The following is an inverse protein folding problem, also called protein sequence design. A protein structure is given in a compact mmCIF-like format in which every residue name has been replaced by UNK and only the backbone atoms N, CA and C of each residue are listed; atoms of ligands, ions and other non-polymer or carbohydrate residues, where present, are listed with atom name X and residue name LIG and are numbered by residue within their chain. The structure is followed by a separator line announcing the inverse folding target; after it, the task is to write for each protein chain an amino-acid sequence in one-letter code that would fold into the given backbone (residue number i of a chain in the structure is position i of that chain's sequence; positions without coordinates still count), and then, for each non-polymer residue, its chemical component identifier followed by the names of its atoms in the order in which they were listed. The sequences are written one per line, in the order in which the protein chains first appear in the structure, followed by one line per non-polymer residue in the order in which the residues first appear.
data_IF_169947192857
#
_entry.id   IF_169947192857
#
_cell.length_a   1.000
_cell.length_b   1.000
_cell.length_c   1.000
_cell.angle_alpha   90.00
_cell.angle_beta   90.00
_cell.angle_gamma   90.00
#
_symmetry.space_group_name_H-M   'P 1'
#
loop_
_entity.id
_entity.type
_entity.pdbx_description
1 polymer ?
#
# COMPACT_ATOMS: atom_id res chain seq x y z
N UNK A 1 -12.93 4.84 17.82
CA UNK A 1 -12.27 4.89 16.34
C UNK A 1 -12.07 3.16 16.37
N UNK A 2 -11.83 2.51 15.42
CA UNK A 2 -11.58 0.98 15.04
C UNK A 2 -9.93 1.35 14.73
N UNK A 3 -9.31 0.78 15.37
CA UNK A 3 -7.28 -0.06 15.04
C UNK A 3 -7.65 -0.54 14.38
N UNK A 4 -7.34 -0.90 13.06
CA UNK A 4 -6.99 -1.86 11.87
C UNK A 4 -5.61 -1.67 11.91
N UNK A 5 -5.09 -3.43 12.09
CA UNK A 5 -3.44 -3.16 11.87
C UNK A 5 -3.25 -3.82 10.43
N UNK A 6 -2.24 -4.32 10.06
CA UNK A 6 -2.01 -4.54 8.66
C UNK A 6 -0.23 -5.05 8.82
N UNK A 7 0.07 -6.35 7.99
CA UNK A 7 1.42 -6.68 7.78
C UNK A 7 1.33 -6.71 6.45
N UNK A 8 2.65 -6.03 5.81
CA UNK A 8 3.11 -5.50 4.57
C UNK A 8 4.32 -6.34 4.46
N UNK A 9 4.43 -7.30 3.21
CA UNK A 9 5.14 -8.19 2.76
C UNK A 9 6.03 -7.94 1.73
N UNK A 10 7.40 -7.47 1.31
CA UNK A 10 8.12 -7.05 0.32
C UNK A 10 8.75 -7.72 -0.11
N UNK A 11 9.04 -8.51 -1.38
CA UNK A 11 10.51 -9.45 -1.28
C UNK A 11 10.60 -8.48 -3.01
N UNK A 12 12.03 -8.34 -2.67
CA UNK A 12 12.85 -7.74 -3.87
C UNK A 12 13.45 -8.58 -5.08
N UNK A 13 13.13 -8.54 -5.92
CA UNK A 13 13.87 -9.54 -6.97
C UNK A 13 14.95 -9.29 -7.35
N UNK A 14 15.40 -8.27 -6.79
CA UNK A 14 17.11 -8.55 -6.73
C UNK A 14 18.01 -8.94 -6.01
N UNK A 15 17.29 -8.70 -4.87
CA UNK A 15 17.95 -9.36 -3.60
C UNK A 15 17.48 -10.48 -3.84
N UNK A 16 17.97 -11.58 -4.10
CA UNK A 16 17.76 -13.06 -3.70
C UNK A 16 17.24 -13.76 -2.12
N UNK A 17 16.07 -13.62 -1.62
CA UNK A 17 15.43 -14.04 -0.37
C UNK A 17 15.81 -12.81 0.70
N UNK A 18 15.88 -11.88 0.28
CA UNK A 18 15.13 -10.69 0.90
C UNK A 18 13.74 -10.11 1.38
N UNK A 19 13.49 -10.82 1.98
CA UNK A 19 12.02 -10.39 2.71
C UNK A 19 11.98 -9.43 3.84
N UNK A 20 11.48 -7.75 3.11
CA UNK A 20 11.09 -7.09 4.40
C UNK A 20 9.59 -7.65 4.86
N UNK A 21 9.30 -7.11 6.34
CA UNK A 21 7.98 -6.95 6.86
C UNK A 21 7.87 -6.21 7.44
N UNK A 22 6.94 -5.96 7.35
CA UNK A 22 6.64 -4.16 8.03
C UNK A 22 4.89 -4.50 9.13
N UNK A 23 4.39 -4.13 10.34
CA UNK A 23 3.47 -4.11 10.52
C UNK A 23 3.06 -2.39 11.59
N UNK A 24 2.10 -2.76 10.94
CA UNK A 24 1.61 -1.21 11.32
C UNK A 24 0.23 -1.35 11.11
N UNK A 25 -0.61 0.12 11.85
CA UNK A 25 -1.91 0.44 11.38
C UNK A 25 -1.80 1.43 9.99
N UNK A 26 -3.50 1.15 10.06
CA UNK A 26 -3.92 1.99 8.44
C UNK A 26 -5.25 2.64 8.63
N UNK A 27 -5.43 3.67 8.17
CA UNK A 27 -6.65 4.53 8.06
C UNK A 27 -7.16 4.24 7.40
N UNK A 28 -8.45 4.57 6.84
CA UNK A 28 -9.02 4.39 6.05
C UNK A 28 -9.54 6.51 5.53
N UNK A 29 -8.97 7.02 4.99
CA UNK A 29 -9.40 7.78 4.41
C UNK A 29 -10.40 8.79 3.28
N UNK A 30 -11.52 9.56 3.37
CA UNK A 30 -12.12 9.65 2.11
C UNK A 30 -11.91 9.14 0.85
N UNK A 31 -12.52 9.10 0.33
CA UNK A 31 -12.58 8.34 -1.55
C UNK A 31 -11.87 7.40 -1.44
N UNK A 32 -11.92 6.38 -0.89
CA UNK A 32 -11.44 4.76 -0.70
C UNK A 32 -10.06 5.25 -0.71
N UNK A 33 -9.33 5.69 -0.12
CA UNK A 33 -7.50 5.58 -0.03
C UNK A 33 -7.25 4.87 1.33
N UNK A 34 -6.94 4.40 1.56
CA UNK A 34 -6.15 3.55 2.68
C UNK A 34 -4.55 4.22 2.96
N UNK A 35 -4.40 4.53 4.02
CA UNK A 35 -3.29 4.94 4.31
C UNK A 35 -2.07 4.39 4.97
N UNK A 36 -1.19 3.58 4.66
CA UNK A 36 -0.48 2.90 5.79
C UNK A 36 1.06 3.62 6.12
N UNK A 37 1.28 3.28 7.28
CA UNK A 37 2.32 4.60 7.86
C UNK A 37 3.26 3.08 8.47
N UNK A 38 4.03 3.02 7.90
CA UNK A 38 5.32 1.96 7.87
C UNK A 38 6.17 2.44 8.91
N UNK A 39 6.35 1.54 9.79
CA UNK A 39 7.08 1.94 11.20
C UNK A 39 8.54 1.76 10.85
N UNK A 40 9.51 1.62 10.08
CA UNK A 40 10.57 1.52 9.93
C UNK A 40 11.17 2.75 9.51
N UNK A 41 10.60 3.13 8.29
CA UNK A 41 10.90 5.33 8.49
C UNK A 41 10.03 6.15 8.85
N UNK A 42 8.58 5.89 8.81
CA UNK A 42 7.87 6.50 9.40
C UNK A 42 7.54 7.53 8.17
N UNK A 43 7.42 6.22 7.06
CA UNK A 43 6.68 6.96 5.56
C UNK A 43 5.72 6.40 5.43
N UNK A 44 4.47 7.01 4.90
CA UNK A 44 3.29 7.11 4.28
C UNK A 44 3.16 6.57 2.79
N UNK A 45 2.64 5.64 3.28
CA UNK A 45 2.13 5.13 1.88
C UNK A 45 0.73 4.93 1.15
N UNK A 46 0.25 5.48 0.47
CA UNK A 46 -1.23 5.45 0.25
C UNK A 46 -1.51 4.62 -1.08
N UNK A 47 -2.81 3.94 -0.54
CA UNK A 47 -3.08 2.87 -1.81
C UNK A 47 -4.90 3.56 -2.37
N UNK A 48 -5.22 3.78 -3.24
CA UNK A 48 -6.77 4.25 -3.86
C UNK A 48 -6.80 2.65 -3.99
N UNK A 49 -8.35 2.25 -3.61
CA UNK A 49 -8.85 1.27 -4.00
C UNK A 49 -9.55 1.40 -5.18
N UNK A 50 -8.89 0.34 -6.64
CA UNK A 50 -9.84 0.52 -8.06
C UNK A 50 -10.47 0.15 -8.17
N UNK A 51 -10.91 -1.55 -7.85
CA UNK A 51 -12.25 -2.29 -7.88
C UNK A 51 -12.29 -2.81 -6.54
N UNK A 52 -13.47 -3.96 -6.62
CA UNK A 52 -13.93 -4.52 -5.33
C UNK A 52 -12.44 -5.70 -5.09
N UNK A 53 -11.60 -5.91 -5.68
CA UNK A 53 -10.73 -6.75 -5.39
C UNK A 53 -8.93 -6.41 -5.83
N UNK A 54 -9.09 -5.12 -6.00
CA UNK A 54 -7.36 -4.51 -6.50
C UNK A 54 -7.31 -3.49 -5.85
N UNK A 55 -5.98 -2.81 -5.41
CA UNK A 55 -5.83 -1.68 -4.82
C UNK A 55 -4.36 -1.22 -5.44
N UNK A 56 -4.40 0.19 -6.06
CA UNK A 56 -3.33 0.96 -6.86
C UNK A 56 -2.93 1.83 -5.65
N UNK A 57 -1.27 1.59 -5.92
CA UNK A 57 -0.11 2.23 -5.46
C UNK A 57 -0.82 3.87 -5.76
N UNK A 58 -1.11 5.19 -5.14
CA UNK A 58 -1.01 6.33 -4.88
C UNK A 58 -0.11 7.09 -4.65
N UNK A 59 0.40 8.40 -5.12
CA UNK A 59 0.53 9.56 -4.18
C UNK A 59 -0.21 10.01 -2.90
N UNK A 60 0.28 10.84 -2.25
CA UNK A 60 -0.55 11.53 -1.10
C UNK A 60 -1.34 12.18 -1.31
N UNK A 61 -1.71 12.77 -2.65
CA UNK A 61 -2.66 13.80 -3.25
C UNK A 61 -3.89 11.99 -3.92
N UNK A 62 -3.64 11.29 -3.60
CA UNK A 62 -4.92 10.33 -4.46
C UNK A 62 -5.07 10.09 -5.95
N UNK A 63 -3.74 10.75 -6.59
CA UNK A 63 -3.71 10.54 -7.90
C UNK A 63 -3.19 9.82 -8.64
N UNK A 64 -3.71 8.86 -9.98
CA UNK A 64 -3.72 8.01 -10.49
C UNK A 64 -2.10 8.20 -11.53
N UNK A 65 -1.17 7.83 -11.05
CA UNK A 65 0.36 7.83 -11.82
C UNK A 65 -0.01 7.16 -13.03
N UNK A 66 -0.53 6.89 -13.89
CA UNK A 66 -1.20 6.74 -15.62
C UNK A 66 -0.28 5.86 -16.27
N UNK A 67 0.70 6.10 -16.45
CA UNK A 67 1.89 6.00 -17.33
C UNK A 67 2.33 4.25 -16.32
N UNK A 68 2.41 4.02 -15.25
CA UNK A 68 3.46 3.64 -14.37
C UNK A 68 2.76 2.31 -13.24
N UNK A 69 1.11 2.50 -13.57
CA UNK A 69 0.09 2.13 -12.52
C UNK A 69 0.11 0.61 -12.37
N UNK A 70 0.39 -0.13 -14.00
CA UNK A 70 -0.02 -1.51 -13.89
C UNK A 70 0.98 -2.13 -12.98
N UNK A 71 2.32 -1.85 -12.64
CA UNK A 71 3.51 -1.88 -12.07
C UNK A 71 3.19 -2.05 -10.64
N UNK A 72 2.23 -1.26 -10.35
CA UNK A 72 1.80 -0.60 -8.70
C UNK A 72 0.70 -1.51 -7.99
N UNK A 73 -0.69 -2.40 -8.79
CA UNK A 73 -1.68 -2.50 -8.67
C UNK A 73 -1.11 -4.21 -7.74
N UNK A 74 -1.61 -4.03 -6.34
CA UNK A 74 -1.96 -5.44 -5.54
C UNK A 74 -3.42 -6.39 -6.02
N UNK A 75 -3.60 -7.49 -6.13
CA UNK A 75 -4.95 -7.92 -6.46
C UNK A 75 -5.24 -9.12 -4.74
N UNK A 76 -6.25 -8.69 -4.63
CA UNK A 76 -7.12 -9.97 -3.71
C UNK A 76 -6.68 -11.20 -4.08
N UNK A 77 -5.72 -12.27 -3.17
CA UNK A 77 -5.55 -13.22 -3.19
C UNK A 77 -6.95 -14.20 -2.70
#
# INVERSE_FOLDING_TARGET
MARVSYLLIQTFKEKQNEQEKSRGTFQVLDGNILMLVLPLNSELVFYKVSDANSIALTDSLGNDHSERMQTYTLRRI
#
